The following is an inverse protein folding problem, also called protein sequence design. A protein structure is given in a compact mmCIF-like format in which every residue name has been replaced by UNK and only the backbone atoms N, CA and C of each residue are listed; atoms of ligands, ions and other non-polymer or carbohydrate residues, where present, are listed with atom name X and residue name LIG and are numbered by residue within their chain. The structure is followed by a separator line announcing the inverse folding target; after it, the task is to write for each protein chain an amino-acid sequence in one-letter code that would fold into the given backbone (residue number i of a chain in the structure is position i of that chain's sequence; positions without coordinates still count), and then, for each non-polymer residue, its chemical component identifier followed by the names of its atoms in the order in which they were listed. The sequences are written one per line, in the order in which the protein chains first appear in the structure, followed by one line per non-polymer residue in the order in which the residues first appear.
data_IF_751826541155
#
_entry.id   IF_751826541155
#
_cell.length_a   1.000
_cell.length_b   1.000
_cell.length_c   1.000
_cell.angle_alpha   90.00
_cell.angle_beta   90.00
_cell.angle_gamma   90.00
#
_symmetry.space_group_name_H-M   'P 1'
#
loop_
_entity.id
_entity.type
_entity.pdbx_description
1 polymer ?
#
# COMPACT_ATOMS: atom_id res chain seq x y z
N UNK A 1 10.17 3.53 5.75
CA UNK A 1 9.57 2.90 5.33
C UNK A 1 9.75 2.85 3.77
N UNK A 2 10.62 1.19 3.57
CA UNK A 2 10.92 0.86 2.46
C UNK A 2 9.83 0.54 1.29
N UNK A 3 10.04 0.23 0.32
CA UNK A 3 8.75 -0.01 -0.75
C UNK A 3 9.48 -0.52 -1.45
N UNK A 4 8.45 -1.80 -2.24
CA UNK A 4 9.10 -2.57 -3.03
C UNK A 4 7.80 -3.58 -3.68
N UNK A 5 8.46 -4.73 -4.31
CA UNK A 5 7.23 -5.61 -4.78
C UNK A 5 7.61 -6.79 -4.14
N UNK A 6 6.55 -7.55 -4.15
CA UNK A 6 6.70 -9.45 -4.06
C UNK A 6 6.59 -10.26 -5.00
N UNK A 7 8.13 -10.64 -5.18
CA UNK A 7 8.29 -11.77 -6.23
C UNK A 7 7.51 -12.99 -6.21
N UNK A 8 7.28 -13.04 -7.65
CA UNK A 8 6.48 -14.29 -7.90
C UNK A 8 4.90 -14.09 -7.86
N UNK A 9 4.11 -13.00 -7.75
CA UNK A 9 3.08 -12.33 -7.73
C UNK A 9 2.95 -11.49 -8.96
N UNK A 10 1.29 -11.15 -9.43
CA UNK A 10 1.32 -10.31 -10.41
C UNK A 10 -0.13 -9.85 -9.82
N UNK A 11 0.22 -8.23 -10.04
CA UNK A 11 -0.73 -7.39 -10.08
C UNK A 11 -1.65 -7.23 -11.56
N UNK A 12 -3.12 -6.15 -11.50
CA UNK A 12 -3.43 -5.71 -12.71
C UNK A 12 -3.06 -5.89 -14.16
N UNK A 13 -1.84 -4.94 -13.45
CA UNK A 13 -1.06 -4.37 -14.58
C UNK A 13 0.05 -5.55 -15.47
N UNK A 14 -0.11 -6.51 -14.72
CA UNK A 14 1.16 -7.95 -14.93
C UNK A 14 2.27 -7.43 -14.20
N UNK A 15 2.35 -5.95 -13.15
CA UNK A 15 3.87 -6.46 -12.72
C UNK A 15 3.62 -7.33 -11.31
N UNK A 16 4.19 -6.98 -10.84
CA UNK A 16 4.24 -7.19 -9.14
C UNK A 16 3.77 -6.59 -8.32
N UNK A 17 3.01 -6.93 -7.24
CA UNK A 17 2.10 -6.38 -6.13
C UNK A 17 3.12 -5.92 -5.25
N UNK A 18 2.64 -4.26 -4.81
CA UNK A 18 3.64 -3.10 -4.60
C UNK A 18 3.53 -3.73 -3.15
N UNK A 19 4.71 -3.34 -2.48
CA UNK A 19 4.57 -3.47 -0.86
C UNK A 19 5.31 -2.46 -0.52
N UNK A 20 4.52 -2.00 0.64
CA UNK A 20 4.92 -0.75 1.39
C UNK A 20 6.63 -1.88 3.12
N UNK A 21 6.87 -1.80 3.31
CA UNK A 21 7.61 -2.37 4.05
C UNK A 21 7.88 -1.57 5.39
N UNK A 22 7.35 -1.67 6.78
CA UNK A 22 7.59 -0.84 7.72
C UNK A 22 9.03 -1.18 8.45
N UNK A 23 8.80 -0.72 9.83
CA UNK A 23 10.40 -1.29 10.70
C UNK A 23 9.68 -2.29 11.50
N UNK A 24 8.05 -2.94 11.83
CA UNK A 24 7.95 -3.89 12.96
C UNK A 24 8.78 -4.58 12.32
N UNK A 25 9.55 -5.79 13.09
CA UNK A 25 10.03 -7.11 13.00
C UNK A 25 9.40 -7.68 12.70
N UNK A 26 8.03 -7.85 13.06
CA UNK A 26 7.40 -8.95 13.01
C UNK A 26 6.66 -9.26 11.44
N UNK A 27 7.00 -8.33 10.96
CA UNK A 27 6.54 -8.60 9.68
C UNK A 27 5.47 -9.23 8.82
N UNK A 28 3.83 -8.72 9.57
CA UNK A 28 2.92 -9.11 9.23
C UNK A 28 1.92 -8.06 8.35
N UNK A 29 1.62 -8.76 7.56
CA UNK A 29 0.53 -8.39 6.49
C UNK A 29 -0.65 -7.39 7.54
N UNK A 30 -0.37 -6.03 7.86
CA UNK A 30 -1.17 -5.27 8.85
C UNK A 30 -2.39 -4.98 8.02
N UNK A 31 -2.02 -4.52 6.68
CA UNK A 31 -2.75 -3.62 6.11
C UNK A 31 -3.43 -3.64 4.78
N UNK A 32 -3.78 -3.22 3.99
CA UNK A 32 -3.80 -2.83 2.53
C UNK A 32 -4.22 -1.40 2.04
N UNK A 33 -3.32 -0.76 0.89
CA UNK A 33 -4.11 0.19 0.87
C UNK A 33 -4.69 0.42 -0.64
N UNK A 34 -6.04 0.72 -1.18
CA UNK A 34 -6.66 0.70 -2.32
C UNK A 34 -6.80 1.84 -2.20
N UNK A 35 -6.05 2.05 -3.94
CA UNK A 35 -5.97 3.47 -4.61
C UNK A 35 -6.39 3.43 -5.67
N UNK A 36 -6.93 4.50 -5.87
CA UNK A 36 -7.67 5.01 -6.85
C UNK A 36 -6.43 6.24 -7.84
N UNK A 37 -6.34 6.56 -9.19
CA UNK A 37 -5.39 7.51 -9.87
C UNK A 37 -6.32 7.74 -10.80
N UNK A 38 -6.61 8.75 -11.05
CA UNK A 38 -7.73 9.24 -11.92
C UNK A 38 -6.91 9.69 -13.32
N UNK A 39 -5.47 9.95 -12.53
CA UNK A 39 -4.74 10.61 -14.05
C UNK A 39 -4.20 9.45 -15.29
N UNK A 40 -3.76 8.08 -14.67
CA UNK A 40 -3.78 6.83 -15.14
C UNK A 40 -5.00 6.30 -15.45
N UNK A 41 -6.31 6.55 -14.70
CA UNK A 41 -7.55 5.93 -14.83
C UNK A 41 -7.08 4.46 -14.62
N UNK A 42 -6.61 4.42 -13.29
CA UNK A 42 -6.43 2.85 -13.30
C UNK A 42 -6.77 2.62 -11.60
N UNK A 43 -6.89 1.48 -10.67
CA UNK A 43 -6.97 1.38 -9.44
C UNK A 43 -5.48 0.29 -9.20
N UNK A 44 -4.95 0.61 -7.97
CA UNK A 44 -4.41 -0.82 -7.63
C UNK A 44 -4.27 -0.53 -5.68
N UNK A 45 -3.97 -2.05 -5.56
CA UNK A 45 -3.63 -2.81 -4.27
C UNK A 45 -1.95 -2.47 -3.73
N UNK A 46 -1.57 -1.78 -2.74
CA UNK A 46 -0.36 -1.77 -2.36
C UNK A 46 -1.10 -2.55 -0.72
N UNK A 47 -0.11 -3.37 -0.61
CA UNK A 47 -0.14 -4.28 0.32
C UNK A 47 1.25 -3.52 1.48
N UNK A 48 0.95 -3.25 2.90
CA UNK A 48 1.67 -3.03 3.93
C UNK A 48 1.99 -4.10 4.88
N UNK A 49 3.23 -3.99 4.99
CA UNK A 49 4.04 -5.19 5.52
C UNK A 49 5.10 -4.52 6.64
N UNK A 50 4.63 -5.01 8.51
CA UNK A 50 5.05 -4.70 9.44
C UNK A 50 5.53 -3.34 9.40
N UNK A 51 4.05 -2.57 9.23
CA UNK A 51 4.03 -1.04 9.61
C UNK A 51 3.70 -1.07 10.87
N UNK A 52 4.40 0.07 11.52
CA UNK A 52 3.55 0.65 12.50
C UNK A 52 2.39 1.49 12.73
N UNK A 53 1.46 2.02 13.45
CA UNK A 53 0.40 2.82 13.10
C UNK A 53 0.77 4.59 12.49
N UNK A 54 2.32 4.96 12.74
CA UNK A 54 3.09 6.16 12.68
C UNK A 54 3.27 5.44 10.68
N UNK A 55 3.65 5.07 10.61
CA UNK A 55 4.02 4.54 9.41
C UNK A 55 2.57 4.53 8.14
N UNK A 56 1.42 3.90 8.98
CA UNK A 56 0.38 3.57 7.85
C UNK A 56 -0.31 4.89 7.75
N UNK A 57 -0.16 5.89 8.90
CA UNK A 57 -0.76 7.40 8.74
C UNK A 57 -0.29 7.81 7.63
N UNK A 58 1.36 7.62 7.31
CA UNK A 58 2.55 8.42 6.71
C UNK A 58 2.14 8.12 5.17
N UNK A 59 1.95 6.55 4.75
CA UNK A 59 1.21 5.93 4.18
C UNK A 59 0.33 6.88 3.39
N UNK A 60 -1.11 5.98 4.12
CA UNK A 60 -2.25 6.94 3.65
C UNK A 60 -2.39 8.30 3.28
N UNK A 61 -1.79 9.26 3.90
CA UNK A 61 -1.56 10.53 3.60
C UNK A 61 -0.67 10.66 2.51
N UNK A 62 0.23 10.13 1.88
CA UNK A 62 1.27 9.96 0.65
C UNK A 62 0.20 9.81 -0.19
N UNK A 63 -0.86 8.96 -0.29
CA UNK A 63 -1.55 8.55 -1.10
C UNK A 63 -2.99 9.23 -1.41
N UNK A 64 -2.81 10.21 -0.25
CA UNK A 64 -4.19 10.93 -0.14
C UNK A 64 -3.89 12.42 -0.47
N UNK A 65 -2.62 12.90 -0.90
CA UNK A 65 -1.85 14.27 -1.45
C UNK A 65 -2.46 15.24 -2.25
N UNK A 66 -2.60 14.01 -3.28
CA UNK A 66 -3.82 15.06 -4.66
C UNK A 66 -5.02 14.56 -5.13
N UNK A 67 -5.75 15.86 -5.42
CA UNK A 67 -6.68 15.55 -6.18
C UNK A 67 -7.38 14.51 -6.86
N UNK A 68 -5.97 13.88 -7.99
CA UNK A 68 -6.09 13.22 -8.53
C UNK A 68 -5.99 11.22 -8.12
N UNK A 69 -5.32 11.12 -7.11
CA UNK A 69 -5.07 10.10 -6.34
C UNK A 69 -5.70 10.49 -4.89
N UNK A 70 -6.58 9.34 -4.95
CA UNK A 70 -7.02 8.78 -3.35
C UNK A 70 -7.33 7.05 -2.95
N UNK A 71 -7.30 7.10 -1.53
CA UNK A 71 -6.79 5.90 -1.26
C UNK A 71 -7.42 5.68 0.18
N UNK A 72 -7.84 4.15 -0.07
CA UNK A 72 -8.60 3.57 1.65
C UNK A 72 -7.72 3.17 2.15
N UNK A 73 -7.20 2.94 3.66
CA UNK A 73 -6.40 1.94 4.33
C UNK A 73 -7.64 0.96 4.59
N UNK A 74 -7.27 0.19 4.48
CA UNK A 74 -7.90 -1.64 5.29
C UNK A 74 -6.99 -2.03 6.46
N UNK A 75 -6.99 -1.98 7.00
CA UNK A 75 -6.67 -2.69 8.46
C UNK A 75 -6.80 -4.10 9.04
N UNK A 76 -6.55 -4.83 9.07
CA UNK A 76 -6.91 -6.36 9.11
C UNK A 76 -6.95 -6.21 10.67
N UNK A 77 -8.48 -7.11 10.70
CA UNK A 77 -8.73 -6.90 11.85
C UNK A 77 -8.60 -8.57 12.49
N UNK A 78 -7.99 -8.88 13.74
CA UNK A 78 -7.42 -10.00 13.84
C UNK A 78 -8.90 -10.48 15.13
#
# INVERSE_FOLDING_TARGET
VDYGYLESTTSMDGEGIDVWVGTDEERNIDAVMCIVDLKKRDSEIKILLGCTEEEKESIYQFHNETESMKGILIRRNV
#
